data_IF_512209702032
#
_entry.id   IF_512209702032
#
_cell.length_a   1.000
_cell.length_b   1.000
_cell.length_c   1.000
_cell.angle_alpha   90.00
_cell.angle_beta   90.00
_cell.angle_gamma   90.00
#
_symmetry.space_group_name_H-M   'P 1'
#
loop_
_entity.id
_entity.type
_entity.pdbx_description
1 polymer ?
#
# COMPACT_ATOMS: atom_id res chain seq x y z
N UNK A 1 -11.70 -1.94 -8.56
CA UNK A 1 -10.32 -1.50 -8.92
C UNK A 1 -9.68 -1.60 -10.21
N UNK A 2 -8.98 -0.27 -10.67
CA UNK A 2 -8.28 -0.59 -11.78
C UNK A 2 -6.87 -1.35 -11.44
N UNK A 3 -7.25 -2.69 -12.27
CA UNK A 3 -5.96 -3.47 -11.98
C UNK A 3 -5.30 -3.36 -13.89
N UNK A 4 -3.88 -2.73 -13.72
CA UNK A 4 -3.19 -2.78 -14.87
C UNK A 4 -2.19 -3.15 -14.94
N UNK A 5 -2.12 -3.83 -16.01
CA UNK A 5 -1.13 -4.90 -16.03
C UNK A 5 0.21 -3.68 -17.65
N UNK A 6 1.08 -3.51 -16.88
CA UNK A 6 1.97 -3.33 -17.88
C UNK A 6 3.07 -4.40 -18.60
N UNK A 7 3.10 -4.43 -20.04
CA UNK A 7 4.24 -5.06 -20.56
C UNK A 7 5.26 -4.60 -21.45
N UNK A 8 5.99 -5.04 -21.03
CA UNK A 8 6.99 -3.90 -21.44
C UNK A 8 8.35 -5.07 -22.55
N UNK A 9 8.76 -4.66 -23.20
CA UNK A 9 9.58 -5.37 -24.77
C UNK A 9 10.83 -4.76 -24.65
N UNK A 10 11.85 -5.90 -24.35
CA UNK A 10 13.10 -4.78 -24.52
C UNK A 10 14.07 -5.44 -25.70
N UNK A 11 14.34 -4.52 -26.66
CA UNK A 11 14.54 -5.61 -27.53
C UNK A 11 15.93 -4.58 -28.57
N UNK A 12 17.28 -5.08 -28.49
CA UNK A 12 18.48 -4.88 -29.09
C UNK A 12 18.97 -3.32 -27.90
N UNK A 13 18.86 -4.09 -26.70
CA UNK A 13 19.36 -2.77 -26.16
C UNK A 13 20.85 -2.70 -26.00
N UNK A 14 21.39 -1.81 -26.46
CA UNK A 14 23.01 -1.46 -26.36
C UNK A 14 23.75 -1.73 -25.17
N UNK A 15 23.21 -1.46 -23.83
CA UNK A 15 23.72 -1.42 -22.35
C UNK A 15 23.17 -2.08 -21.40
N UNK A 16 22.89 -2.76 -20.33
CA UNK A 16 21.88 -2.87 -19.25
C UNK A 16 21.65 -1.74 -18.91
N UNK A 17 19.80 -2.02 -19.04
CA UNK A 17 19.10 -1.09 -18.62
C UNK A 17 18.12 -1.05 -17.60
N UNK A 18 17.86 -0.13 -16.38
CA UNK A 18 16.94 -0.36 -15.69
C UNK A 18 15.61 1.03 -15.85
N UNK A 19 14.78 0.12 -15.97
CA UNK A 19 13.46 0.66 -16.02
C UNK A 19 13.22 1.11 -14.63
N UNK A 20 12.63 2.18 -13.85
CA UNK A 20 11.82 2.78 -12.30
C UNK A 20 10.86 3.30 -12.66
N UNK A 21 9.74 2.34 -11.90
CA UNK A 21 8.14 2.48 -11.74
C UNK A 21 7.99 3.91 -10.95
N UNK A 22 7.44 4.88 -10.91
CA UNK A 22 7.60 5.86 -10.19
C UNK A 22 6.40 6.57 -10.04
N UNK A 23 5.67 6.72 -8.43
CA UNK A 23 4.11 7.37 -8.39
C UNK A 23 3.91 8.89 -9.27
N UNK A 24 5.13 9.71 -9.51
CA UNK A 24 5.62 10.74 -9.56
C UNK A 24 6.41 10.91 -10.32
N UNK A 25 6.54 11.91 -11.59
CA UNK A 25 7.42 12.21 -12.33
C UNK A 25 8.81 12.96 -11.51
N UNK A 26 10.13 12.25 -11.54
CA UNK A 26 11.12 12.98 -10.98
C UNK A 26 11.58 14.35 -11.18
N UNK A 27 12.23 15.13 -11.13
CA UNK A 27 12.60 16.53 -11.65
C UNK A 27 14.63 15.90 -12.26
N UNK A 28 14.26 15.67 -12.92
CA UNK A 28 16.00 15.57 -13.69
C UNK A 28 16.79 16.23 -13.46
N UNK A 29 16.27 17.66 -12.73
CA UNK A 29 17.65 18.14 -12.29
C UNK A 29 18.35 18.57 -10.92
N UNK A 30 17.12 17.70 -10.19
CA UNK A 30 17.21 17.41 -8.81
C UNK A 30 17.77 15.93 -8.27
N UNK A 31 17.84 15.63 -9.10
CA UNK A 31 17.63 13.81 -9.06
C UNK A 31 19.36 13.45 -8.58
N UNK A 32 19.18 12.75 -7.46
CA UNK A 32 20.39 12.21 -6.41
C UNK A 32 21.00 13.76 -5.80
N UNK A 33 20.58 14.72 -5.79
CA UNK A 33 21.25 15.74 -5.11
C UNK A 33 20.21 16.47 -4.23
N UNK A 34 19.40 16.73 -4.31
CA UNK A 34 17.79 17.33 -3.64
C UNK A 34 16.72 16.10 -3.43
N UNK A 35 16.96 15.38 -4.61
CA UNK A 35 15.90 14.66 -4.87
C UNK A 35 16.15 12.89 -4.85
N UNK A 36 15.70 12.36 -4.07
CA UNK A 36 15.83 11.00 -4.10
C UNK A 36 14.55 9.74 -4.72
N UNK A 37 14.62 9.79 -5.89
CA UNK A 37 13.34 8.85 -6.18
C UNK A 37 12.83 7.76 -5.64
N UNK A 38 10.91 7.98 -5.22
CA UNK A 38 10.42 7.11 -4.62
C UNK A 38 10.14 6.13 -5.52
N UNK A 39 10.79 5.05 -6.22
CA UNK A 39 10.01 3.75 -6.97
C UNK A 39 9.69 2.97 -6.52
N UNK A 40 8.61 2.67 -7.03
CA UNK A 40 7.71 1.29 -6.58
C UNK A 40 8.22 0.21 -6.91
N UNK A 41 9.08 0.19 -8.26
CA UNK A 41 9.11 -1.20 -9.04
C UNK A 41 10.18 -0.34 -10.32
N UNK A 42 11.42 -1.44 -9.83
CA UNK A 42 12.42 -1.58 -10.28
C UNK A 42 12.79 -2.79 -11.43
N UNK A 43 12.84 -2.56 -12.99
CA UNK A 43 13.16 -3.63 -13.82
C UNK A 43 14.35 -3.58 -14.66
N UNK A 44 15.05 -4.65 -14.26
CA UNK A 44 16.56 -4.33 -15.22
C UNK A 44 16.35 -5.01 -16.58
N UNK A 45 16.61 -4.70 -17.62
CA UNK A 45 17.11 -5.64 -18.70
C UNK A 45 18.76 -5.75 -19.29
N UNK A 46 19.10 -6.96 -19.31
CA UNK A 46 20.29 -7.15 -19.92
C UNK A 46 20.64 -6.59 -21.58
N UNK A 47 21.66 -6.04 -22.03
CA UNK A 47 21.75 -5.78 -22.82
C UNK A 47 22.32 -6.51 -23.95
N UNK A 48 21.58 -6.18 -25.03
CA UNK A 48 21.55 -7.33 -26.59
C UNK A 48 20.58 -8.31 -26.80
N UNK A 49 20.15 -8.99 -25.39
CA UNK A 49 18.71 -9.35 -25.01
C UNK A 49 17.64 -9.07 -25.76
N UNK A 50 16.64 -10.52 -25.70
CA UNK A 50 15.59 -9.97 -26.44
C UNK A 50 14.44 -10.37 -24.79
N UNK A 51 14.10 -9.10 -24.25
CA UNK A 51 13.92 -9.54 -22.70
C UNK A 51 11.92 -9.08 -22.69
N UNK A 52 11.39 -9.70 -21.92
CA UNK A 52 9.73 -9.55 -21.71
C UNK A 52 9.50 -9.14 -20.31
N UNK A 53 8.96 -7.90 -19.63
CA UNK A 53 8.77 -7.90 -17.86
C UNK A 53 7.16 -7.71 -18.08
N UNK A 54 6.31 -8.78 -17.99
CA UNK A 54 5.24 -7.92 -17.32
C UNK A 54 5.22 -7.74 -15.49
N UNK A 55 4.40 -6.28 -15.41
CA UNK A 55 3.90 -5.15 -14.08
C UNK A 55 2.90 -5.23 -13.89
N UNK A 56 2.26 -5.79 -12.83
CA UNK A 56 0.88 -5.81 -12.71
C UNK A 56 0.91 -4.43 -11.56
N UNK A 57 0.55 -3.54 -11.83
CA UNK A 57 -0.13 -2.49 -10.46
C UNK A 57 -1.35 -3.15 -10.47
N UNK A 58 -1.77 -3.39 -8.81
CA UNK A 58 -2.68 -3.71 -7.89
C UNK A 58 -2.68 -2.74 -6.72
N UNK A 59 -3.13 -1.91 -6.45
CA UNK A 59 -2.50 -0.66 -5.52
C UNK A 59 -3.87 -1.68 -4.32
N UNK A 60 -3.47 -2.22 -3.63
CA UNK A 60 -4.36 -2.85 -2.24
C UNK A 60 -4.22 -1.89 -1.14
N UNK A 61 -5.13 -1.05 -1.00
CA UNK A 61 -5.23 -0.50 0.43
C UNK A 61 -5.92 -1.17 1.52
N UNK A 62 -5.58 -1.00 2.57
CA UNK A 62 -6.17 -1.29 4.34
C UNK A 62 -5.74 -0.77 5.22
N UNK A 63 -6.97 -0.53 6.21
CA UNK A 63 -7.00 -0.05 7.11
C UNK A 63 -6.34 -1.27 8.69
N UNK A 64 -5.25 -1.05 9.23
CA UNK A 64 -5.11 -2.26 9.58
C UNK A 64 -5.16 -1.99 11.55
N UNK A 65 -5.60 -2.54 12.05
CA UNK A 65 -5.47 -2.26 13.74
C UNK A 65 -4.27 -3.24 14.30
N UNK A 66 -3.16 -1.91 15.01
CA UNK A 66 -2.20 -2.60 15.48
C UNK A 66 -1.67 -2.69 16.94
N UNK A 67 -1.26 -3.49 17.25
CA UNK A 67 -0.79 -4.02 18.33
C UNK A 67 0.68 -3.36 18.31
N UNK A 68 0.63 -2.20 19.39
CA UNK A 68 1.96 -1.58 19.62
C UNK A 68 2.80 -1.52 20.63
N UNK A 69 3.59 -3.01 20.75
CA UNK A 69 4.23 -2.98 21.56
C UNK A 69 5.63 -2.54 21.87
N UNK A 70 6.15 -2.00 22.98
CA UNK A 70 7.34 -1.13 23.47
C UNK A 70 8.51 -0.75 22.37
N UNK A 71 7.82 0.26 21.86
CA UNK A 71 8.92 0.96 20.72
C UNK A 71 8.95 0.81 19.78
N UNK A 72 8.66 -0.71 18.80
CA UNK A 72 9.36 -0.92 17.78
C UNK A 72 8.51 -2.32 16.87
N UNK A 73 7.36 -2.83 17.03
CA UNK A 73 6.89 -3.76 15.98
C UNK A 73 4.99 -3.18 16.25
N UNK A 74 4.88 -3.25 14.63
CA UNK A 74 2.84 -2.84 14.95
C UNK A 74 2.96 -4.08 13.62
N UNK A 75 2.88 -5.28 14.07
CA UNK A 75 1.82 -6.46 14.02
C UNK A 75 0.28 -5.95 13.42
N UNK A 76 -0.14 -6.19 12.48
CA UNK A 76 -1.76 -6.33 12.22
C UNK A 76 -2.22 -7.04 12.91
N UNK A 77 -3.06 -7.08 13.80
CA UNK A 77 -4.14 -8.35 14.33
C UNK A 77 -5.21 -8.45 13.71
N UNK A 78 -5.57 -7.27 12.92
CA UNK A 78 -6.87 -7.62 11.52
C UNK A 78 -6.42 -5.98 10.99
N UNK A 79 -6.83 -6.15 9.70
CA UNK A 79 -6.97 -5.83 8.48
C UNK A 79 -8.20 -5.49 7.89
N UNK A 80 -8.70 -4.23 7.12
CA UNK A 80 -10.19 -4.34 6.06
C UNK A 80 -9.32 -3.54 4.86
N UNK A 81 -9.52 -4.57 3.51
CA UNK A 81 -9.27 -3.41 2.39
C UNK A 81 -10.19 -2.58 1.95
N UNK A 82 -9.81 -1.68 1.97
CA UNK A 82 -10.33 -0.61 1.33
C UNK A 82 -10.10 0.50 0.01
N UNK A 83 -11.06 0.92 -0.45
CA UNK A 83 -10.77 2.07 -1.73
C UNK A 83 -11.49 3.22 -1.41
N UNK A 84 -11.23 3.90 -2.52
CA UNK A 84 -11.23 5.16 -2.33
C UNK A 84 -13.22 5.87 -2.06
N UNK A 85 -13.51 6.40 -0.96
CA UNK A 85 -15.25 6.33 -0.68
C UNK A 85 -15.61 5.80 0.26
N UNK A 86 -14.71 4.46 0.60
CA UNK A 86 -15.24 3.57 1.64
C UNK A 86 -15.14 3.84 3.38
N UNK A 87 -15.97 3.70 3.70
CA UNK A 87 -15.95 4.12 5.21
C UNK A 87 -15.76 2.90 5.76
N UNK A 88 -14.86 2.36 7.00
CA UNK A 88 -14.75 1.20 7.78
C UNK A 88 -14.56 1.65 9.03
N UNK A 89 -15.09 0.51 9.78
CA UNK A 89 -15.09 0.85 11.05
C UNK A 89 -14.45 -0.54 12.03
N UNK A 90 -13.83 -0.36 12.85
CA UNK A 90 -13.36 -1.16 13.86
C UNK A 90 -14.16 -0.68 14.91
N UNK A 91 -14.33 -2.16 15.59
CA UNK A 91 -15.54 -2.50 16.95
C UNK A 91 -15.06 -3.76 18.03
N UNK A 92 -15.98 -3.50 18.57
CA UNK A 92 -15.57 -4.59 20.04
C UNK A 92 -14.16 -4.69 20.81
N UNK A 93 -14.24 -5.32 22.00
CA UNK A 93 -13.77 -5.32 23.41
C UNK A 93 -12.04 -5.33 23.05
N UNK A 94 -11.34 -5.12 24.69
CA UNK A 94 -9.91 -5.35 24.46
C UNK A 94 -9.86 -6.85 24.20
N UNK A 95 -9.03 -6.79 23.17
CA UNK A 95 -8.80 -7.78 22.37
C UNK A 95 -9.19 -9.17 21.61
N UNK A 96 -10.22 -8.10 21.20
CA UNK A 96 -11.51 -8.76 20.37
C UNK A 96 -11.40 -7.93 19.45
N UNK A 97 -10.77 -6.84 19.27
CA UNK A 97 -11.39 -5.80 17.89
C UNK A 97 -11.34 -6.66 16.80
N UNK A 98 -12.29 -6.19 15.64
CA UNK A 98 -11.77 -6.26 14.34
C UNK A 98 -12.98 -5.25 13.85
N UNK A 99 -12.21 -4.92 12.41
CA UNK A 99 -13.01 -4.75 11.45
C UNK A 99 -14.44 -5.31 10.63
N UNK A 100 -15.34 -4.58 10.45
CA UNK A 100 -17.02 -4.41 10.09
C UNK A 100 -16.54 -4.64 8.84
N UNK A 101 -18.12 -4.85 7.78
CA UNK A 101 -17.61 -4.73 6.54
C UNK A 101 -17.83 -3.35 6.16
N UNK A 102 -17.19 -2.79 4.95
CA UNK A 102 -17.16 -1.41 4.18
C UNK A 102 -18.30 -1.15 4.07
N UNK A 103 -18.36 0.15 4.07
CA UNK A 103 -19.52 0.99 3.91
C UNK A 103 -19.32 2.61 3.27
N UNK A 104 -20.17 2.70 2.07
CA UNK A 104 -20.34 3.93 0.85
C UNK A 104 -20.29 5.40 1.46
N UNK A 105 -19.09 6.13 1.62
CA UNK A 105 -19.68 7.35 2.19
C UNK A 105 -20.82 8.29 1.10
N UNK A 106 -21.57 9.07 1.28
CA UNK A 106 -22.63 10.21 -0.01
C UNK A 106 -21.28 10.90 0.06
N UNK A 107 -21.09 10.79 -0.93
CA UNK A 107 -20.27 12.11 -1.64
C UNK A 107 -18.91 12.46 -1.17
N UNK A 108 -18.28 11.67 -0.85
CA UNK A 108 -17.05 11.64 -0.20
C UNK A 108 -15.70 10.04 -1.16
N UNK A 109 -14.67 10.93 -1.46
CA UNK A 109 -13.56 10.10 -2.18
C UNK A 109 -12.72 10.21 -1.20
N UNK A 110 -12.87 10.52 0.08
CA UNK A 110 -12.20 10.07 1.35
C UNK A 110 -11.85 8.34 1.79
N UNK A 111 -10.88 8.47 2.39
CA UNK A 111 -10.96 6.94 3.26
C UNK A 111 -11.10 7.30 4.24
N UNK A 112 -12.23 6.70 5.28
CA UNK A 112 -12.41 6.76 6.42
C UNK A 112 -12.16 5.87 7.16
N UNK A 113 -11.86 5.32 8.03
CA UNK A 113 -11.24 4.56 9.25
C UNK A 113 -12.30 5.17 10.80
N UNK A 114 -13.37 4.38 11.44
CA UNK A 114 -14.19 4.77 12.69
C UNK A 114 -13.71 3.64 13.38
N UNK A 115 -13.06 4.61 14.42
CA UNK A 115 -13.16 4.01 16.11
C UNK A 115 -14.46 3.82 16.49
N UNK A 116 -15.08 2.76 16.67
CA UNK A 116 -16.34 2.02 17.12
C UNK A 116 -15.91 1.23 18.75
N UNK A 117 -15.01 1.10 18.87
CA UNK A 117 -14.77 0.49 20.16
C UNK A 117 -14.85 1.90 21.54
N UNK A 118 -15.22 1.22 22.94
CA UNK A 118 -15.19 1.91 23.90
C UNK A 118 -14.12 2.71 24.56
N UNK A 119 -12.91 2.58 23.84
CA UNK A 119 -11.68 3.36 24.02
C UNK A 119 -10.79 3.57 22.87
N UNK A 120 -9.48 3.93 23.07
CA UNK A 120 -8.49 4.18 22.11
C UNK A 120 -8.03 3.01 21.05
N UNK A 121 -7.56 3.16 20.12
CA UNK A 121 -7.58 2.22 19.25
C UNK A 121 -6.22 3.17 18.56
N UNK A 122 -4.86 1.89 18.07
CA UNK A 122 -4.12 2.77 17.37
C UNK A 122 -4.67 1.74 15.89
N UNK A 123 -4.44 2.65 14.85
CA UNK A 123 -4.95 2.48 13.92
C UNK A 123 -3.56 2.92 12.85
N UNK A 124 -3.74 1.88 11.97
CA UNK A 124 -2.76 1.90 10.44
C UNK A 124 -3.61 2.19 9.04
N UNK A 125 -2.58 2.31 8.36
CA UNK A 125 -3.17 2.40 6.98
C UNK A 125 -1.83 1.79 6.08
N UNK A 126 -2.19 0.82 5.19
CA UNK A 126 -0.98 0.07 4.22
C UNK A 126 -1.42 -0.68 3.18
N UNK A 127 -0.63 -0.87 2.64
CA UNK A 127 -0.23 -1.79 1.07
C UNK A 127 -0.71 -3.55 2.01
N UNK A 128 -1.62 -3.93 1.08
CA UNK A 128 -1.90 -5.44 1.25
C UNK A 128 -1.28 -5.90 0.11
N UNK A 129 -0.54 -6.98 0.65
CA UNK A 129 0.41 -7.41 -0.68
C UNK A 129 -0.16 -9.20 -1.08
N UNK A 130 0.30 -9.92 -1.76
CA UNK A 130 -0.41 -11.12 -2.26
C UNK A 130 -1.60 -11.96 -2.57
N UNK A 131 -2.68 -12.69 -1.86
CA UNK A 131 -3.83 -13.05 -2.40
C UNK A 131 -4.27 -14.36 -1.74
N UNK A 132 -5.35 -14.36 -1.46
CA UNK A 132 -6.57 -15.18 -0.27
C UNK A 132 -5.71 -15.18 0.81
N UNK A 133 -4.97 -16.71 1.11
CA UNK A 133 -4.34 -16.88 2.44
C UNK A 133 -2.91 -16.43 2.13
N UNK A 134 -2.77 -16.14 1.51
CA UNK A 134 -1.15 -15.44 1.43
C UNK A 134 -1.09 -14.20 1.24
N UNK A 135 -2.33 -13.39 1.86
CA UNK A 135 -2.26 -11.99 1.72
C UNK A 135 -1.25 -11.84 3.29
N UNK A 136 -0.88 -10.53 3.02
CA UNK A 136 0.14 -10.11 3.81
C UNK A 136 -0.54 -8.53 3.76
N UNK A 137 -0.62 -8.25 5.23
CA UNK A 137 -0.85 -6.63 5.96
C UNK A 137 0.81 -5.85 5.39
N UNK A 138 1.24 -4.78 5.01
CA UNK A 138 2.55 -3.69 5.30
C UNK A 138 2.07 -2.23 5.93
N UNK A 139 1.68 -1.97 7.04
CA UNK A 139 1.40 -0.58 7.63
C UNK A 139 2.80 0.56 6.94
N UNK A 140 2.02 1.41 6.64
CA UNK A 140 2.97 2.60 5.76
C UNK A 140 3.10 3.70 6.83
N UNK A 141 1.49 4.04 7.55
CA UNK A 141 1.27 5.20 8.17
C UNK A 141 0.81 4.48 10.12
N UNK A 142 0.64 4.83 10.63
CA UNK A 142 0.20 4.35 12.05
C UNK A 142 -0.24 6.36 12.92
N UNK A 143 -1.59 5.82 13.46
CA UNK A 143 -2.28 6.81 14.50
C UNK A 143 -2.34 5.99 15.47
N UNK A 144 -1.85 6.56 16.43
CA UNK A 144 -1.76 6.04 18.05
C UNK A 144 -2.92 6.86 18.88
N UNK A 145 -3.60 6.18 19.43
CA UNK A 145 -4.49 7.03 20.56
C UNK A 145 -5.87 7.37 19.97
N UNK A 146 -6.25 6.74 18.64
CA UNK A 146 -7.71 7.35 18.10
C UNK A 146 -8.87 6.97 18.70
N UNK A 147 -9.65 8.60 19.37
CA UNK A 147 -10.82 7.81 20.16
C UNK A 147 -11.74 9.28 19.87
#
# INVERSE_FOLDING_TARGET
MASKTLNIYAYGLQKDTSLMLMFEPPNSSKLFKDQFPVVWKVITFRAKGHAKATVHYHQRLAFGYAQTDRDNLVDSAAWVEVVSGDISSISGDAGQKRFGDNSKGSGTKLLVCKNNTDGRANLSIGFLNGDGVYQRYEPTLVWTGVG
#
